data_IF_099881373645
#
_entry.id   IF_099881373645
#
_cell.length_a   1.000
_cell.length_b   1.000
_cell.length_c   1.000
_cell.angle_alpha   90.00
_cell.angle_beta   90.00
_cell.angle_gamma   90.00
#
_symmetry.space_group_name_H-M   'P 1'
#
loop_
_entity.id
_entity.type
_entity.pdbx_description
1 polymer ?
#
# COMPACT_ATOMS: atom_id res chain seq x y z
N UNK A 1 91.58 -21.87 23.78
CA UNK A 1 91.50 -21.54 22.67
C UNK A 1 91.42 -20.51 22.21
N UNK A 2 91.11 -19.05 22.24
CA UNK A 2 90.59 -18.21 21.91
C UNK A 2 90.42 -17.72 20.59
N UNK A 3 89.19 -17.77 19.97
CA UNK A 3 88.97 -17.53 18.58
C UNK A 3 88.57 -16.26 18.33
N UNK A 4 90.03 -15.72 17.30
CA UNK A 4 89.56 -14.18 16.89
C UNK A 4 88.52 -14.55 15.88
N UNK A 5 87.67 -13.38 15.75
CA UNK A 5 87.05 -13.26 14.80
C UNK A 5 87.96 -12.23 14.01
N UNK A 6 87.88 -12.93 12.92
CA UNK A 6 88.95 -11.96 11.94
C UNK A 6 88.21 -11.25 10.49
N UNK A 7 88.20 -9.98 11.53
CA UNK A 7 87.40 -9.01 10.75
C UNK A 7 88.71 -8.46 10.08
N UNK A 8 88.40 -8.29 8.70
CA UNK A 8 89.80 -8.14 7.71
C UNK A 8 90.16 -6.57 7.92
N UNK A 9 91.25 -6.57 8.57
CA UNK A 9 92.13 -5.69 9.40
C UNK A 9 93.48 -6.25 10.16
N UNK A 10 94.44 -5.68 10.23
CA UNK A 10 95.60 -6.07 10.91
C UNK A 10 95.56 -6.64 12.83
N UNK A 11 96.26 -7.68 12.86
CA UNK A 11 95.77 -8.33 14.10
C UNK A 11 96.47 -7.37 15.48
N UNK A 12 95.23 -6.80 15.61
CA UNK A 12 95.39 -5.54 17.14
C UNK A 12 94.95 -6.31 18.24
N UNK A 13 95.61 -6.30 19.34
CA UNK A 13 95.35 -7.39 20.62
C UNK A 13 94.43 -6.82 20.99
N UNK A 14 93.54 -7.71 22.00
CA UNK A 14 92.38 -7.26 22.19
C UNK A 14 92.54 -6.23 23.62
N UNK A 15 91.47 -5.30 23.21
CA UNK A 15 90.94 -4.53 24.41
C UNK A 15 91.38 -5.57 25.52
N UNK A 16 91.91 -5.40 26.72
CA UNK A 16 92.13 -6.20 28.04
C UNK A 16 90.69 -5.90 29.05
N UNK A 17 90.16 -4.47 28.46
CA UNK A 17 88.79 -4.74 29.63
C UNK A 17 87.20 -5.34 28.46
N UNK A 18 87.29 -5.43 27.25
CA UNK A 18 86.15 -5.95 26.65
C UNK A 18 86.37 -7.66 27.24
N UNK A 19 84.56 -7.93 27.74
CA UNK A 19 83.96 -9.09 27.67
C UNK A 19 84.53 -9.86 26.52
N UNK A 20 85.32 -11.19 26.42
CA UNK A 20 85.24 -12.42 25.57
C UNK A 20 84.55 -13.62 26.32
N UNK A 21 83.69 -14.04 24.75
CA UNK A 21 82.93 -15.59 24.63
C UNK A 21 83.64 -16.31 24.40
N UNK A 22 83.55 -17.73 25.53
CA UNK A 22 84.18 -18.64 24.68
C UNK A 22 83.82 -19.35 23.32
N UNK A 23 85.04 -20.09 21.87
CA UNK A 23 84.05 -20.04 21.50
C UNK A 23 83.09 -21.09 21.21
N UNK A 24 82.96 -21.76 22.23
CA UNK A 24 81.68 -23.03 22.29
C UNK A 24 80.45 -22.33 22.85
N UNK A 25 80.23 -21.06 23.53
CA UNK A 25 79.27 -20.16 23.57
C UNK A 25 78.61 -19.28 22.92
N UNK A 26 79.79 -18.83 21.69
CA UNK A 26 79.77 -18.10 20.39
C UNK A 26 78.66 -18.87 19.30
N UNK A 27 78.91 -19.89 19.57
CA UNK A 27 77.73 -20.42 18.47
C UNK A 27 76.42 -20.93 19.30
N UNK A 28 76.02 -21.01 20.19
CA UNK A 28 75.15 -21.38 20.67
C UNK A 28 74.19 -19.80 20.97
N UNK A 29 75.12 -18.56 21.23
CA UNK A 29 74.89 -17.35 21.03
C UNK A 29 73.94 -17.10 19.56
N UNK A 30 74.65 -17.41 18.59
CA UNK A 30 74.16 -17.36 17.59
C UNK A 30 73.14 -17.90 16.68
N UNK A 31 73.31 -19.34 17.62
CA UNK A 31 71.89 -20.25 17.14
C UNK A 31 70.18 -19.43 18.16
N UNK A 32 70.90 -19.10 18.87
CA UNK A 32 69.53 -18.46 20.27
C UNK A 32 69.25 -17.43 19.29
N UNK A 33 70.10 -16.12 18.56
CA UNK A 33 69.81 -15.12 17.65
C UNK A 33 68.56 -15.32 17.04
N UNK A 34 69.47 -16.43 16.02
CA UNK A 34 68.68 -17.04 14.46
C UNK A 34 67.40 -17.33 15.27
N UNK A 35 67.00 -18.26 16.36
CA UNK A 35 65.83 -18.67 16.31
C UNK A 35 64.95 -17.29 17.33
N UNK A 36 65.64 -16.04 17.51
CA UNK A 36 64.67 -15.31 17.97
C UNK A 36 64.35 -14.53 16.84
N UNK A 37 65.33 -14.38 16.13
CA UNK A 37 64.65 -13.39 14.54
C UNK A 37 63.48 -14.49 14.13
N UNK A 38 63.95 -15.91 13.91
CA UNK A 38 63.17 -16.99 13.08
C UNK A 38 61.38 -16.57 14.09
N UNK A 39 61.51 -16.42 15.23
CA UNK A 39 59.64 -16.62 16.12
C UNK A 39 59.49 -15.28 16.09
N UNK A 40 60.54 -13.80 15.88
CA UNK A 40 59.40 -12.43 15.59
C UNK A 40 59.28 -12.60 14.14
N UNK A 41 60.06 -12.87 13.04
CA UNK A 41 59.60 -12.89 11.69
C UNK A 41 58.33 -13.99 11.66
N UNK A 42 58.01 -15.06 12.15
CA UNK A 42 56.88 -15.73 12.70
C UNK A 42 55.61 -14.50 13.62
N UNK A 43 55.81 -14.56 14.36
CA UNK A 43 54.96 -13.29 14.68
C UNK A 43 54.55 -12.48 13.92
N UNK A 44 55.56 -11.51 13.32
CA UNK A 44 54.74 -10.53 12.33
C UNK A 44 54.36 -11.13 11.26
N UNK A 45 54.41 -12.24 10.51
CA UNK A 45 53.37 -12.89 9.53
C UNK A 45 52.45 -13.10 9.82
N UNK A 46 52.22 -13.68 11.34
CA UNK A 46 50.63 -14.12 11.69
C UNK A 46 49.98 -12.65 12.12
N UNK A 47 50.66 -11.55 12.76
CA UNK A 47 50.21 -10.30 12.83
C UNK A 47 49.39 -9.55 11.27
N UNK A 48 50.10 -9.73 10.64
CA UNK A 48 49.60 -9.32 9.48
C UNK A 48 48.41 -10.18 8.33
N UNK A 49 48.77 -11.28 8.98
CA UNK A 49 47.51 -12.56 8.09
C UNK A 49 46.33 -12.64 8.94
N UNK A 50 46.11 -11.93 10.18
CA UNK A 50 45.22 -11.48 11.18
C UNK A 50 44.69 -10.05 10.84
N UNK A 51 45.81 -9.07 10.67
CA UNK A 51 45.28 -8.02 10.06
C UNK A 51 44.20 -8.07 8.69
N UNK A 52 44.95 -8.62 7.61
CA UNK A 52 44.89 -9.15 6.44
C UNK A 52 42.87 -9.73 6.71
N UNK A 53 43.24 -10.48 7.35
CA UNK A 53 41.68 -11.67 7.18
C UNK A 53 40.58 -10.66 8.18
N UNK A 54 40.90 -10.10 9.63
CA UNK A 54 40.01 -9.10 9.92
C UNK A 54 39.13 -7.79 8.89
N UNK A 55 40.44 -7.65 8.20
CA UNK A 55 40.04 -6.56 6.79
C UNK A 55 38.86 -6.98 6.00
N UNK A 56 39.14 -8.00 5.43
CA UNK A 56 38.36 -8.86 4.70
C UNK A 56 37.12 -9.46 5.27
N UNK A 57 36.90 -9.87 6.56
CA UNK A 57 35.53 -10.49 6.76
C UNK A 57 35.27 -9.09 7.74
N UNK A 58 35.61 -8.02 7.81
CA UNK A 58 35.02 -6.70 7.89
C UNK A 58 34.24 -5.79 6.92
N UNK A 59 34.93 -5.99 5.83
CA UNK A 59 34.30 -5.79 4.15
C UNK A 59 32.94 -6.19 4.13
N UNK A 60 33.25 -7.70 3.89
CA UNK A 60 32.35 -8.83 3.44
C UNK A 60 30.86 -9.11 4.64
N UNK A 61 31.52 -8.44 5.98
CA UNK A 61 29.99 -8.23 7.21
C UNK A 61 29.47 -6.86 6.50
N UNK A 62 30.37 -5.92 6.19
CA UNK A 62 29.31 -4.80 6.08
C UNK A 62 28.62 -4.78 4.63
N UNK A 63 29.17 -6.06 3.81
CA UNK A 63 28.74 -5.79 2.22
C UNK A 63 27.35 -6.59 2.88
N UNK A 64 27.57 -7.86 3.48
CA UNK A 64 26.32 -8.47 3.90
C UNK A 64 25.39 -7.72 4.85
N UNK A 65 25.55 -6.72 5.73
CA UNK A 65 24.74 -6.15 6.56
C UNK A 65 24.28 -4.94 5.73
N UNK A 66 24.56 -4.55 4.45
CA UNK A 66 23.77 -3.57 3.62
C UNK A 66 23.06 -4.14 2.63
N UNK A 67 23.14 -5.56 2.09
CA UNK A 67 22.58 -5.65 1.36
C UNK A 67 21.13 -6.52 2.12
N UNK A 68 21.25 -6.57 3.43
CA UNK A 68 20.26 -6.95 4.90
C UNK A 68 19.55 -6.05 4.99
N UNK A 69 19.67 -5.19 5.27
CA UNK A 69 19.36 -3.77 5.59
C UNK A 69 18.57 -3.15 4.24
N UNK A 70 18.86 -3.36 2.87
CA UNK A 70 17.79 -2.95 1.71
C UNK A 70 16.70 -3.56 1.46
N UNK A 71 16.80 -5.31 2.07
CA UNK A 71 16.32 -5.60 2.17
C UNK A 71 15.03 -5.62 2.80
N UNK A 72 15.34 -5.40 4.27
CA UNK A 72 14.22 -4.57 5.34
C UNK A 72 13.68 -4.03 4.80
N UNK A 73 14.43 -3.04 4.19
CA UNK A 73 13.82 -1.08 4.17
C UNK A 73 12.92 -1.69 3.12
N UNK A 74 13.43 -2.51 1.81
CA UNK A 74 12.56 -2.79 1.14
C UNK A 74 10.78 -3.35 1.68
N UNK A 75 10.85 -4.27 2.22
CA UNK A 75 10.08 -5.16 3.09
C UNK A 75 8.80 -3.99 4.01
N UNK A 76 9.58 -3.08 4.72
CA UNK A 76 8.82 -2.22 5.32
C UNK A 76 8.24 -0.98 4.62
N UNK A 77 8.69 -0.66 3.26
CA UNK A 77 8.13 -0.12 2.34
C UNK A 77 6.92 -0.83 1.85
N UNK A 78 7.28 -1.78 1.32
CA UNK A 78 5.92 -2.30 0.76
C UNK A 78 4.77 -2.50 1.79
N UNK A 79 5.16 -3.20 3.19
CA UNK A 79 4.63 -2.68 4.11
C UNK A 79 3.80 -1.77 4.65
N UNK A 80 4.58 -0.26 4.65
CA UNK A 80 3.81 0.54 4.83
C UNK A 80 2.82 1.26 3.38
N UNK A 81 2.97 0.98 2.07
CA UNK A 81 2.36 1.10 1.03
C UNK A 81 1.15 0.08 1.46
N UNK A 82 1.23 -0.91 1.63
CA UNK A 82 0.03 -2.05 1.42
C UNK A 82 -0.96 -1.16 2.81
N UNK A 83 -0.60 -0.92 3.96
CA UNK A 83 -1.41 -0.51 5.17
C UNK A 83 -2.27 0.61 4.34
N UNK A 84 -1.09 1.34 3.57
CA UNK A 84 -1.62 2.91 3.59
C UNK A 84 -2.52 2.54 2.47
N UNK A 85 -3.14 1.71 1.34
CA UNK A 85 -4.00 1.35 0.60
C UNK A 85 -5.23 1.32 1.15
N UNK A 86 -4.82 -0.17 2.01
CA UNK A 86 -6.05 -0.66 3.05
C UNK A 86 -6.93 0.54 3.79
N UNK A 87 -5.81 1.43 4.73
CA UNK A 87 -5.63 2.59 5.02
C UNK A 87 -7.55 3.56 4.53
N UNK A 88 -6.93 3.96 3.15
CA UNK A 88 -7.52 4.64 2.45
C UNK A 88 -9.31 3.75 1.43
N UNK A 89 -8.67 2.56 1.38
CA UNK A 89 -10.39 1.98 1.25
C UNK A 89 -11.43 1.80 2.12
N UNK A 90 -10.59 1.57 3.65
CA UNK A 90 -11.89 1.86 4.49
C UNK A 90 -12.39 3.07 4.54
N UNK A 91 -11.18 4.05 4.40
CA UNK A 91 -12.23 5.55 4.44
C UNK A 91 -12.90 5.80 3.20
N UNK A 92 -12.84 4.94 1.90
CA UNK A 92 -13.67 5.31 0.77
C UNK A 92 -14.83 4.70 1.03
N UNK A 93 -14.93 3.52 2.12
CA UNK A 93 -16.22 2.74 2.19
C UNK A 93 -17.21 3.00 3.15
N UNK A 94 -16.75 3.81 4.07
CA UNK A 94 -16.94 4.36 5.28
C UNK A 94 -17.83 5.81 4.76
N UNK A 95 -17.37 6.74 3.96
CA UNK A 95 -17.62 7.60 2.89
C UNK A 95 -18.87 7.68 2.10
N UNK A 96 -18.89 6.58 1.69
CA UNK A 96 -19.94 6.10 1.25
C UNK A 96 -21.33 5.47 1.53
N UNK A 97 -20.86 5.19 2.72
CA UNK A 97 -22.08 4.90 3.88
C UNK A 97 -22.26 5.98 4.60
N UNK A 98 -22.03 6.83 5.14
CA UNK A 98 -21.92 8.25 5.61
C UNK A 98 -22.94 8.78 4.32
N UNK A 99 -22.51 9.22 3.04
CA UNK A 99 -23.49 9.60 2.14
C UNK A 99 -24.80 8.93 1.75
N UNK A 100 -24.71 7.74 1.78
CA UNK A 100 -25.96 6.62 1.42
C UNK A 100 -26.68 7.14 2.93
N UNK A 101 -26.56 6.77 4.49
CA UNK A 101 -27.02 7.11 5.81
C UNK A 101 -27.98 8.51 5.11
N UNK A 102 -27.11 9.63 4.85
CA UNK A 102 -26.98 11.01 5.35
C UNK A 102 -28.37 11.44 4.27
N UNK A 103 -27.96 10.70 2.90
CA UNK A 103 -29.49 10.71 1.84
C UNK A 103 -30.94 9.99 2.18
N UNK A 104 -30.37 8.87 2.57
CA UNK A 104 -31.59 7.89 3.69
C UNK A 104 -32.59 8.53 4.41
N UNK A 105 -31.75 9.27 5.38
CA UNK A 105 -32.32 10.48 6.43
C UNK A 105 -33.03 11.63 5.86
N UNK A 106 -32.23 12.72 5.13
CA UNK A 106 -33.05 13.33 4.25
C UNK A 106 -34.32 13.21 3.49
N UNK A 107 -34.39 12.20 2.64
CA UNK A 107 -35.53 11.41 1.78
C UNK A 107 -36.64 10.75 3.20
N UNK A 108 -36.34 10.41 4.20
CA UNK A 108 -37.29 10.11 5.36
C UNK A 108 -38.19 11.33 5.85
N UNK A 109 -37.58 13.05 6.21
CA UNK A 109 -38.33 13.79 6.10
C UNK A 109 -39.09 14.34 5.53
N UNK A 110 -39.08 13.89 3.90
CA UNK A 110 -39.97 14.39 3.04
C UNK A 110 -41.61 13.68 3.68
N UNK A 111 -42.77 13.94 2.95
CA UNK A 111 -43.91 13.04 3.43
C UNK A 111 -43.73 12.07 1.98
N UNK A 112 -44.99 10.99 2.61
CA UNK A 112 -45.46 10.17 1.18
C UNK A 112 -45.32 11.08 0.31
N UNK A 113 -46.17 11.97 0.14
CA UNK A 113 -46.52 12.63 -1.46
C UNK A 113 -45.63 12.90 -2.23
N UNK A 114 -44.57 13.95 -1.50
CA UNK A 114 -43.39 14.49 -2.22
C UNK A 114 -42.41 13.49 -2.74
N UNK A 115 -42.59 11.73 -1.91
CA UNK A 115 -41.51 11.01 -2.02
C UNK A 115 -42.28 10.25 -3.43
N UNK A 116 -43.36 10.11 -3.35
CA UNK A 116 -43.84 9.54 -4.42
C UNK A 116 -43.52 10.02 -5.72
N UNK A 117 -44.57 11.45 -5.66
CA UNK A 117 -43.90 12.26 -6.73
C UNK A 117 -42.80 12.61 -7.55
N UNK A 118 -41.74 12.52 -6.82
CA UNK A 118 -40.59 12.77 -6.91
C UNK A 118 -40.01 11.41 -7.45
N UNK A 119 -40.43 10.07 -7.39
CA UNK A 119 -40.08 9.09 -8.34
C UNK A 119 -40.49 8.88 -9.25
N UNK A 120 -41.83 9.21 -9.88
CA UNK A 120 -42.70 9.47 -10.78
C UNK A 120 -41.97 10.46 -11.62
N UNK A 121 -41.79 11.86 -11.34
CA UNK A 121 -41.01 12.76 -12.44
C UNK A 121 -39.60 12.18 -12.33
N UNK A 122 -38.88 11.29 -11.44
CA UNK A 122 -37.19 10.87 -11.81
C UNK A 122 -37.39 9.68 -12.70
N UNK A 123 -38.76 8.72 -13.00
CA UNK A 123 -38.86 8.14 -14.04
C UNK A 123 -39.14 8.45 -15.10
N UNK A 124 -40.06 9.29 -15.19
CA UNK A 124 -40.67 9.99 -16.80
C UNK A 124 -40.04 11.09 -17.16
N UNK A 125 -38.46 11.63 -16.39
CA UNK A 125 -37.45 12.06 -17.04
C UNK A 125 -36.70 10.46 -17.66
N UNK A 126 -36.32 9.89 -17.70
CA UNK A 126 -35.67 9.07 -18.50
C UNK A 126 -36.19 8.42 -19.65
N UNK A 127 -37.26 8.62 -20.27
CA UNK A 127 -38.06 8.16 -21.09
C UNK A 127 -38.66 9.32 -21.70
N UNK A 128 -37.72 10.42 -21.92
CA UNK A 128 -38.04 11.56 -22.42
C UNK A 128 -38.96 11.76 -24.09
N UNK A 129 -40.12 12.29 -24.25
CA UNK A 129 -40.52 12.28 -25.79
C UNK A 129 -41.43 11.10 -25.84
N UNK A 130 -41.46 10.29 -25.33
CA UNK A 130 -42.77 8.97 -25.58
C UNK A 130 -44.22 9.35 -25.46
N UNK A 131 -44.97 9.67 -26.79
CA UNK A 131 -46.16 9.84 -27.04
C UNK A 131 -47.49 9.29 -25.72
N UNK A 132 -47.25 8.04 -25.36
CA UNK A 132 -47.88 7.13 -24.58
C UNK A 132 -47.02 6.40 -23.37
N UNK A 133 -47.39 6.53 -22.42
CA UNK A 133 -46.28 5.89 -21.29
C UNK A 133 -47.55 5.15 -20.09
N UNK A 134 -47.29 3.91 -19.97
CA UNK A 134 -48.51 3.87 -18.78
C UNK A 134 -47.48 3.58 -17.39
N UNK A 135 -47.98 4.58 -16.49
CA UNK A 135 -47.24 3.84 -14.77
C UNK A 135 -48.00 3.30 -14.40
N UNK A 136 -47.39 2.29 -13.57
CA UNK A 136 -47.74 1.43 -12.57
C UNK A 136 -47.34 1.66 -11.31
N UNK A 137 -48.17 1.96 -10.41
CA UNK A 137 -48.05 2.33 -9.01
C UNK A 137 -48.82 1.21 -7.96
N UNK A 138 -48.21 1.13 -6.43
CA UNK A 138 -48.84 0.59 -5.91
C UNK A 138 -50.49 1.31 -5.32
N UNK A 139 -51.41 0.41 -5.60
CA UNK A 139 -52.84 0.62 -5.38
C UNK A 139 -52.99 1.70 -4.25
N UNK A 140 -52.95 1.18 -3.49
CA UNK A 140 -52.85 2.41 -2.30
C UNK A 140 -51.75 3.88 -2.44
N UNK A 141 -51.29 4.05 -3.26
CA UNK A 141 -50.74 5.34 -4.48
C UNK A 141 -51.49 5.95 -5.22
N UNK A 142 -52.22 5.35 -5.67
CA UNK A 142 -52.87 5.50 -7.16
C UNK A 142 -53.53 6.62 -7.21
N UNK A 143 -54.59 6.84 -6.23
CA UNK A 143 -55.48 8.18 -6.21
C UNK A 143 -54.40 9.61 -6.10
N UNK A 144 -53.57 9.20 -4.90
CA UNK A 144 -52.31 10.29 -4.97
C UNK A 144 -51.87 10.84 -6.08
N UNK A 145 -51.42 10.06 -7.01
CA UNK A 145 -50.68 10.61 -8.23
C UNK A 145 -51.48 10.84 -9.10
N UNK A 146 -52.70 10.01 -9.18
CA UNK A 146 -53.88 10.80 -9.66
C UNK A 146 -53.63 12.40 -9.54
N UNK A 147 -54.42 12.59 -8.68
CA UNK A 147 -54.47 13.84 -7.67
C UNK A 147 -52.98 14.70 -8.13
N UNK A 148 -51.96 14.39 -8.26
CA UNK A 148 -50.81 14.97 -8.69
C UNK A 148 -50.36 14.81 -10.43
N UNK A 149 -50.88 14.14 -11.04
CA UNK A 149 -50.53 14.15 -12.93
C UNK A 149 -50.71 15.44 -13.68
N UNK A 150 -51.60 16.46 -13.27
CA UNK A 150 -51.75 17.87 -13.89
C UNK A 150 -50.11 18.42 -13.91
N UNK A 151 -49.88 18.73 -11.90
CA UNK A 151 -48.64 18.95 -11.97
C UNK A 151 -47.46 18.47 -12.18
N UNK A 152 -47.31 17.03 -12.21
CA UNK A 152 -46.00 16.18 -13.41
C UNK A 152 -46.05 16.39 -14.51
N UNK A 153 -47.22 16.13 -15.39
CA UNK A 153 -47.09 16.78 -16.79
C UNK A 153 -46.96 18.13 -17.37
N UNK A 154 -47.07 19.12 -16.15
CA UNK A 154 -46.86 20.58 -16.25
C UNK A 154 -45.06 20.13 -16.71
N UNK A 155 -44.49 19.62 -15.94
CA UNK A 155 -42.88 19.15 -16.14
C UNK A 155 -42.26 18.66 -17.12
N UNK A 156 -43.38 17.66 -17.80
CA UNK A 156 -43.08 17.02 -18.98
C UNK A 156 -43.61 16.97 -20.71
N UNK A 157 -44.16 18.18 -20.74
CA UNK A 157 -44.95 18.32 -22.35
C UNK A 157 -44.79 17.75 -23.36
N UNK A 158 -43.57 16.47 -23.35
CA UNK A 158 -43.36 15.71 -24.27
C UNK A 158 -44.45 14.30 -24.44
N UNK A 159 -44.51 14.27 -23.20
CA UNK A 159 -45.53 13.40 -22.90
C UNK A 159 -47.34 13.50 -23.11
N UNK A 160 -47.66 12.92 -24.11
CA UNK A 160 -48.73 13.00 -24.71
C UNK A 160 -49.88 12.35 -23.93
N UNK A 161 -49.95 11.27 -22.94
CA UNK A 161 -50.65 10.52 -22.49
C UNK A 161 -50.14 9.83 -21.56
N UNK A 162 -50.73 9.88 -20.66
CA UNK A 162 -50.19 9.06 -19.35
C UNK A 162 -51.41 7.74 -18.28
N UNK A 163 -51.55 6.91 -18.96
CA UNK A 163 -52.12 5.90 -18.25
C UNK A 163 -51.74 5.13 -16.66
N UNK A 164 -52.50 5.24 -15.61
CA UNK A 164 -52.17 5.30 -14.08
C UNK A 164 -52.96 4.23 -13.82
N UNK A 165 -52.18 2.79 -13.46
CA UNK A 165 -52.63 1.11 -13.30
C UNK A 165 -52.15 1.07 -11.41
N UNK A 166 -53.15 0.16 -11.21
CA UNK A 166 -52.16 -0.10 -9.80
C UNK A 166 -51.94 -1.45 -10.01
N UNK A 167 -50.66 -1.46 -9.28
CA UNK A 167 -50.30 -2.56 -9.42
C UNK A 167 -49.80 -3.20 -8.25
N UNK A 168 -50.57 -4.66 -7.46
CA UNK A 168 -50.66 -5.39 -6.20
C UNK A 168 -49.27 -5.73 -5.73
N UNK A 169 -48.11 -5.93 -6.89
CA UNK A 169 -47.11 -6.27 -6.59
C UNK A 169 -45.83 -5.01 -6.25
N UNK A 170 -46.06 -3.42 -6.47
CA UNK A 170 -45.98 -2.38 -6.22
C UNK A 170 -46.17 -1.89 -4.65
N UNK A 171 -44.85 -1.94 -3.56
CA UNK A 171 -45.20 -1.15 -2.31
C UNK A 171 -44.27 0.13 -2.20
N UNK A 172 -44.88 0.92 -1.58
CA UNK A 172 -44.95 2.11 -1.16
C UNK A 172 -44.24 3.88 -2.17
N UNK A 173 -43.05 3.86 -2.63
CA UNK A 173 -42.58 4.52 -3.48
C UNK A 173 -42.12 3.88 -5.04
N UNK A 174 -42.49 2.26 -5.02
CA UNK A 174 -41.97 1.87 -6.18
C UNK A 174 -43.50 2.34 -7.43
N UNK A 175 -42.40 2.55 -8.72
CA UNK A 175 -43.63 2.88 -9.80
C UNK A 175 -42.63 1.79 -11.11
N UNK A 176 -43.18 1.69 -11.85
CA UNK A 176 -42.75 0.89 -13.08
C UNK A 176 -43.52 1.81 -14.19
N UNK A 177 -42.44 2.26 -14.98
CA UNK A 177 -43.05 2.85 -16.02
C UNK A 177 -42.61 1.67 -17.77
N UNK A 178 -43.84 1.52 -17.95
CA UNK A 178 -44.14 0.71 -19.55
C UNK A 178 -44.01 2.25 -20.80
N UNK A 179 -43.51 1.57 -21.70
CA UNK A 179 -43.33 2.42 -23.09
C UNK A 179 -43.11 1.51 -24.16
N UNK A 180 -43.56 2.05 -25.25
CA UNK A 180 -43.16 1.58 -26.28
C UNK A 180 -41.45 0.84 -26.80
N UNK A 181 -40.98 1.57 -25.85
CA UNK A 181 -39.36 1.01 -26.16
C UNK A 181 -38.80 0.88 -25.27
N UNK A 182 -39.59 -0.14 -24.01
CA UNK A 182 -38.90 -0.86 -22.81
C UNK A 182 -39.63 -0.59 -21.59
N UNK A 183 -39.34 -0.97 -20.33
CA UNK A 183 -40.01 -1.17 -19.04
C UNK A 183 -38.78 -0.29 -18.33
N UNK A 184 -39.12 1.17 -17.30
CA UNK A 184 -38.26 1.18 -16.58
C UNK A 184 -38.79 1.22 -14.98
N UNK A 185 -38.33 0.24 -14.05
CA UNK A 185 -38.67 0.51 -12.61
C UNK A 185 -37.88 1.54 -11.60
N UNK A 186 -38.62 2.40 -10.46
CA UNK A 186 -38.42 3.40 -10.12
C UNK A 186 -38.64 3.26 -8.55
N UNK A 187 -37.77 3.33 -7.28
CA UNK A 187 -38.15 3.43 -6.31
C UNK A 187 -37.06 4.27 -5.61
N UNK A 188 -37.53 4.84 -4.61
CA UNK A 188 -36.15 5.59 -3.70
C UNK A 188 -34.62 5.28 -3.20
N UNK A 189 -35.64 3.85 -2.80
CA UNK A 189 -34.38 2.86 -2.43
C UNK A 189 -33.49 2.12 -3.43
N UNK A 190 -34.03 2.28 -4.85
CA UNK A 190 -33.69 1.42 -5.88
C UNK A 190 -32.41 2.86 -6.20
N UNK A 191 -32.72 4.31 -6.23
CA UNK A 191 -32.28 5.56 -6.63
C UNK A 191 -30.87 5.61 -5.70
N UNK A 192 -30.98 5.02 -4.71
CA UNK A 192 -30.12 5.58 -3.58
C UNK A 192 -29.26 4.14 -3.60
N UNK A 193 -29.75 2.70 -4.03
CA UNK A 193 -28.80 2.02 -4.59
C UNK A 193 -27.92 2.19 -5.20
N UNK A 194 -28.54 2.91 -6.83
CA UNK A 194 -27.85 3.49 -7.85
C UNK A 194 -26.82 4.14 -7.54
N UNK A 195 -26.89 5.33 -6.68
CA UNK A 195 -26.00 6.55 -6.19
C UNK A 195 -24.98 5.90 -5.17
N UNK A 196 -24.99 4.79 -4.48
CA UNK A 196 -24.00 4.01 -3.84
C UNK A 196 -23.23 3.24 -4.93
N UNK A 197 -24.10 2.35 -6.07
CA UNK A 197 -22.97 1.79 -6.64
C UNK A 197 -22.17 3.10 -7.92
N UNK A 198 -23.07 4.48 -7.82
CA UNK A 198 -22.17 5.33 -8.69
C UNK A 198 -20.37 5.84 -7.74
N UNK A 199 -21.01 5.92 -6.56
CA UNK A 199 -19.90 6.26 -5.84
C UNK A 199 -18.56 5.42 -5.16
N UNK A 200 -19.41 4.01 -5.43
CA UNK A 200 -18.27 2.89 -5.11
C UNK A 200 -17.38 2.69 -6.35
N UNK A 201 -18.26 2.80 -7.45
CA UNK A 201 -17.35 2.90 -9.19
C UNK A 201 -16.09 4.12 -8.83
N UNK A 202 -16.92 5.21 -8.47
CA UNK A 202 -15.75 6.82 -8.89
C UNK A 202 -14.37 6.29 -7.85
N UNK A 203 -14.96 6.01 -6.46
CA UNK A 203 -13.84 5.53 -5.48
C UNK A 203 -13.08 4.45 -5.30
N UNK A 204 -13.72 3.54 -6.13
CA UNK A 204 -13.35 1.76 -6.44
C UNK A 204 -12.06 2.21 -7.69
N UNK A 205 -12.51 2.83 -8.37
CA UNK A 205 -11.80 3.06 -9.90
C UNK A 205 -10.49 3.85 -9.74
N UNK A 206 -9.88 4.34 -8.67
CA UNK A 206 -8.55 4.65 -8.30
C UNK A 206 -7.32 3.81 -7.65
N UNK A 207 -7.83 2.69 -8.04
CA UNK A 207 -7.05 1.66 -8.20
C UNK A 207 -5.90 1.00 -9.10
#
# INVERSE_FOLDING_TARGET
MVLFVRQSGPLSRPDPSARVIPAADHQIWLEAGALIDAARAEAEAIREQARQAYQAEKERGYQDGLEEARLEAAEQMIENVSRTIDYFGKVEERMVDLVVQAMRRIVAEYDDRDRVVMVVKGALGAVRNQKQVTLRVAPDRLDMVKQATNEILAAYPGIGYLDLVGDARLKGDGCILETEIGIVEASLDGQVEALRRAFSKILGSRK
#
